data_IF_844607736057
#
_entry.id   IF_844607736057
#
_cell.length_a   1.000
_cell.length_b   1.000
_cell.length_c   1.000
_cell.angle_alpha   90.00
_cell.angle_beta   90.00
_cell.angle_gamma   90.00
#
_symmetry.space_group_name_H-M   'P 1'
#
loop_
_entity.id
_entity.type
_entity.pdbx_description
1 polymer ?
#
# COMPACT_ATOMS: atom_id res chain seq x y z
N UNK A 1 5.72 12.40 6.36
CA UNK A 1 4.33 12.05 6.23
C UNK A 1 4.71 10.69 5.82
N UNK A 2 3.75 9.68 6.70
CA UNK A 2 4.17 8.13 6.97
C UNK A 2 4.27 7.45 5.81
N UNK A 3 3.81 7.86 4.94
CA UNK A 3 3.46 7.40 3.19
C UNK A 3 4.97 7.48 2.32
N UNK A 4 6.07 8.41 2.84
CA UNK A 4 6.89 8.86 2.23
C UNK A 4 8.33 7.50 2.83
N UNK A 5 7.79 6.78 3.92
CA UNK A 5 8.93 5.52 4.83
C UNK A 5 8.43 4.66 4.35
N UNK A 6 7.41 4.31 3.35
CA UNK A 6 7.30 2.94 2.97
C UNK A 6 6.66 1.98 3.81
N UNK A 7 5.59 2.73 5.01
CA UNK A 7 5.04 2.30 6.01
C UNK A 7 3.58 1.89 5.46
N UNK A 8 3.80 2.01 4.46
CA UNK A 8 2.17 2.40 4.30
C UNK A 8 1.65 1.95 2.10
N UNK A 9 1.11 0.98 1.45
CA UNK A 9 0.74 0.68 0.86
C UNK A 9 0.33 1.29 -0.39
N UNK A 10 1.62 1.32 -1.43
CA UNK A 10 1.53 1.89 -3.12
C UNK A 10 0.08 1.97 -3.26
N UNK A 11 -0.83 3.49 -3.39
CA UNK A 11 -2.34 3.07 -4.45
C UNK A 11 -2.35 2.92 -5.49
N UNK A 12 -2.96 2.13 -6.18
CA UNK A 12 -3.08 1.79 -7.78
C UNK A 12 -4.36 2.39 -7.93
N UNK A 13 -4.15 3.27 -9.01
CA UNK A 13 -5.46 3.60 -9.62
C UNK A 13 -6.50 3.61 -10.74
N UNK A 14 -7.16 3.00 -10.15
CA UNK A 14 -8.58 2.23 -10.73
C UNK A 14 -8.98 3.19 -11.95
N UNK A 15 -9.26 4.61 -11.71
CA UNK A 15 -9.69 5.54 -12.51
C UNK A 15 -9.13 7.14 -12.35
N UNK A 16 -9.13 8.47 -12.69
CA UNK A 16 -8.81 9.51 -12.47
C UNK A 16 -9.27 9.88 -11.12
N UNK A 17 -10.28 9.45 -10.67
CA UNK A 17 -10.80 10.07 -9.85
C UNK A 17 -10.63 8.36 -8.10
N UNK A 18 -10.60 7.21 -8.64
CA UNK A 18 -10.65 6.35 -7.82
C UNK A 18 -9.42 5.39 -7.90
N UNK A 19 -9.02 5.87 -6.44
CA UNK A 19 -7.60 4.87 -5.65
C UNK A 19 -8.39 3.51 -5.12
N UNK A 20 -7.64 2.38 -5.64
CA UNK A 20 -7.66 1.22 -4.43
C UNK A 20 -6.54 0.81 -3.98
N UNK A 21 -6.59 -0.07 -2.98
CA UNK A 21 -4.94 -0.56 -1.99
C UNK A 21 -5.60 -2.38 -2.81
N UNK A 22 -4.30 -3.02 -2.63
CA UNK A 22 -4.66 -4.44 -3.09
C UNK A 22 -4.96 -5.12 -1.86
N UNK A 23 -5.90 -5.81 -1.73
CA UNK A 23 -6.21 -6.18 -0.45
C UNK A 23 -5.20 -7.03 0.35
N UNK A 24 -4.33 -7.96 0.07
CA UNK A 24 -3.20 -8.52 0.61
C UNK A 24 -2.40 -7.62 1.10
N UNK A 25 -1.89 -6.50 0.63
CA UNK A 25 -0.79 -5.23 1.15
C UNK A 25 -1.60 -4.85 2.62
N UNK A 26 -2.65 -4.53 2.18
CA UNK A 26 -3.93 -3.75 3.48
C UNK A 26 -3.82 -4.85 4.65
N UNK A 27 -4.55 -6.30 4.41
CA UNK A 27 -3.84 -7.32 5.61
C UNK A 27 -2.93 -7.58 5.87
N UNK A 28 -1.58 -7.44 5.52
CA UNK A 28 -0.60 -7.33 6.46
C UNK A 28 0.10 -6.05 6.90
N UNK A 29 -0.53 -4.63 6.75
CA UNK A 29 -0.62 -3.44 6.86
C UNK A 29 -1.44 -3.03 8.20
N UNK A 30 -2.50 -4.46 8.14
CA UNK A 30 -3.11 -4.17 9.43
C UNK A 30 -2.93 -5.45 10.49
N UNK A 31 -2.28 -6.55 10.08
CA UNK A 31 -1.94 -7.43 10.96
C UNK A 31 -0.48 -6.88 11.88
N UNK A 32 0.31 -5.83 11.07
CA UNK A 32 1.12 -5.16 11.60
C UNK A 32 1.87 -4.06 11.17
N UNK A 33 1.54 -3.64 11.48
CA UNK A 33 1.22 -1.95 11.00
C UNK A 33 2.76 -0.95 11.51
N UNK A 34 3.53 -1.50 12.31
CA UNK A 34 4.69 -0.95 13.15
C UNK A 34 5.82 -1.59 11.74
N UNK A 35 6.17 -2.99 11.69
CA UNK A 35 6.75 -3.87 10.97
C UNK A 35 6.46 -3.82 9.45
N UNK A 36 5.23 -3.24 9.53
CA UNK A 36 5.21 -2.96 7.56
C UNK A 36 5.98 -2.32 6.83
N UNK A 37 6.52 -3.45 5.76
CA UNK A 37 6.91 -2.68 5.05
C UNK A 37 6.54 -3.10 3.04
N UNK A 38 6.21 -1.73 2.44
CA UNK A 38 6.01 -1.92 1.19
C UNK A 38 7.03 -2.55 0.33
N UNK A 39 7.07 -3.71 0.30
CA UNK A 39 7.98 -3.98 -1.01
C UNK A 39 7.52 -3.19 -2.41
N UNK A 40 7.90 -2.65 -2.98
CA UNK A 40 7.86 -2.17 -4.33
C UNK A 40 7.38 -3.45 -5.49
N UNK A 41 5.84 -3.68 -5.23
CA UNK A 41 5.09 -4.52 -5.96
C UNK A 41 5.25 -3.91 -7.31
N UNK A 42 5.77 -3.47 -8.05
CA UNK A 42 5.94 -3.43 -10.00
C UNK A 42 4.56 -4.07 -10.04
N UNK A 43 3.51 -3.73 -10.58
CA UNK A 43 2.42 -3.85 -11.21
C UNK A 43 2.50 -3.92 -12.34
N UNK A 44 2.48 -4.04 -13.61
CA UNK A 44 3.26 -3.58 -14.85
C UNK A 44 1.44 -3.02 -15.40
#
# INVERSE_FOLDING_TARGET
MRELEGRFPKRVHLSQRCAAWPNREIHRWLADPVNYRAADTEAA
#
